data_IF_179045172772
#
_entry.id   IF_179045172772
#
_cell.length_a   1.000
_cell.length_b   1.000
_cell.length_c   1.000
_cell.angle_alpha   90.00
_cell.angle_beta   90.00
_cell.angle_gamma   90.00
#
_symmetry.space_group_name_H-M   'P 1'
#
loop_
_entity.id
_entity.type
_entity.pdbx_description
1 polymer ?
#
# COMPACT_ATOMS: atom_id res chain seq x y z
N UNK A 1 16.96 37.41 46.93
CA UNK A 1 17.50 35.89 46.34
C UNK A 1 16.11 34.95 45.93
N UNK A 2 15.48 35.60 45.00
CA UNK A 2 15.32 35.48 43.80
C UNK A 2 16.04 34.04 43.10
N UNK A 3 14.95 33.08 43.12
CA UNK A 3 15.17 32.48 41.38
C UNK A 3 13.65 31.70 41.04
N UNK A 4 13.45 31.99 39.89
CA UNK A 4 12.22 31.15 39.13
C UNK A 4 12.76 29.78 38.11
N UNK A 5 11.63 29.12 38.52
CA UNK A 5 11.35 28.62 36.99
C UNK A 5 12.96 27.38 36.52
N UNK A 6 12.33 26.39 36.13
CA UNK A 6 11.13 25.66 34.78
C UNK A 6 11.15 24.12 35.19
N UNK A 7 9.88 23.89 34.38
CA UNK A 7 9.62 22.60 34.63
C UNK A 7 9.95 21.22 33.74
N UNK A 8 10.37 20.20 33.84
CA UNK A 8 9.69 19.43 32.17
C UNK A 8 10.06 17.84 33.25
N UNK A 9 8.88 17.50 32.54
CA UNK A 9 7.92 15.91 32.54
C UNK A 9 9.16 14.92 32.34
N UNK A 10 8.97 13.90 33.04
CA UNK A 10 10.30 13.02 32.69
C UNK A 10 9.05 11.57 32.96
N UNK A 11 8.14 11.33 31.59
CA UNK A 11 7.82 10.19 31.03
C UNK A 11 8.95 8.95 31.15
N UNK A 12 8.44 8.07 32.09
CA UNK A 12 9.30 6.51 32.51
C UNK A 12 9.22 5.69 31.07
N UNK A 13 9.88 5.58 30.20
CA UNK A 13 10.42 4.59 29.54
C UNK A 13 11.54 3.85 29.78
N UNK A 14 11.18 2.88 29.79
CA UNK A 14 12.41 1.61 30.54
C UNK A 14 12.76 0.73 29.10
N UNK A 15 13.71 0.75 28.93
CA UNK A 15 14.67 0.08 28.11
C UNK A 15 15.06 -1.02 28.85
N UNK A 16 14.98 -1.97 28.07
CA UNK A 16 15.69 -3.24 28.69
C UNK A 16 15.98 -4.12 27.55
N UNK A 17 17.61 -4.12 27.15
CA UNK A 17 18.15 -4.36 25.92
C UNK A 17 19.02 -6.20 26.17
N UNK A 18 18.87 -7.04 25.94
CA UNK A 18 19.96 -8.33 26.53
C UNK A 18 20.03 -8.85 24.78
N UNK A 19 20.89 -9.13 24.11
CA UNK A 19 21.28 -9.95 22.92
C UNK A 19 21.58 -11.07 23.46
N UNK A 20 22.04 -12.01 22.00
CA UNK A 20 21.55 -12.19 20.71
C UNK A 20 21.62 -13.60 20.14
N UNK A 21 20.69 -14.08 19.57
CA UNK A 21 20.71 -15.11 18.74
C UNK A 21 20.48 -14.70 16.99
N UNK A 22 21.50 -15.40 16.07
CA UNK A 22 22.15 -15.56 14.93
C UNK A 22 21.57 -15.90 13.94
N UNK A 23 21.17 -15.59 12.69
CA UNK A 23 20.61 -15.98 11.32
C UNK A 23 19.04 -16.39 11.40
N UNK A 24 18.22 -15.03 10.24
CA UNK A 24 17.25 -15.18 9.67
C UNK A 24 16.48 -14.18 9.56
N UNK A 25 17.03 -13.78 8.24
CA UNK A 25 16.36 -12.48 7.96
C UNK A 25 16.08 -11.24 8.61
N UNK A 26 17.15 -10.06 9.23
CA UNK A 26 16.92 -9.15 9.88
C UNK A 26 16.14 -8.25 9.17
N UNK A 27 14.89 -7.76 8.71
CA UNK A 27 13.69 -7.43 8.15
C UNK A 27 12.70 -6.86 9.12
N UNK A 28 12.73 -7.63 10.18
CA UNK A 28 11.73 -8.48 10.91
C UNK A 28 10.42 -7.71 12.04
N UNK A 29 11.34 -6.19 12.09
CA UNK A 29 10.67 -5.49 13.39
C UNK A 29 10.78 -3.88 13.11
N UNK A 30 10.76 -3.24 11.87
CA UNK A 30 10.27 -1.82 11.98
C UNK A 30 8.81 -1.39 11.52
N UNK A 31 8.08 -1.00 11.80
CA UNK A 31 6.68 -0.45 11.81
C UNK A 31 7.27 0.25 10.28
N UNK A 32 7.87 -0.43 9.17
CA UNK A 32 8.42 0.85 8.14
C UNK A 32 7.22 0.51 6.78
N UNK A 33 6.68 1.39 6.57
CA UNK A 33 5.52 1.34 5.92
C UNK A 33 6.14 0.53 4.67
N UNK A 34 5.67 -1.06 4.46
CA UNK A 34 6.38 -1.61 2.69
C UNK A 34 5.29 -1.58 1.94
N UNK A 35 5.67 -1.33 0.82
CA UNK A 35 4.22 -0.67 -0.41
C UNK A 35 3.77 -2.00 -0.80
N UNK A 36 4.38 -3.08 -0.03
CA UNK A 36 3.76 -4.29 -0.67
C UNK A 36 2.64 -4.51 0.09
N UNK A 37 2.30 -4.26 1.62
CA UNK A 37 0.83 -3.81 2.46
C UNK A 37 -0.46 -3.23 1.55
N UNK A 38 0.44 -2.37 0.69
CA UNK A 38 -0.77 -1.80 0.26
C UNK A 38 -0.86 -1.71 -1.09
N UNK A 39 -0.29 -2.95 -1.40
CA UNK A 39 -0.80 -3.45 -3.36
C UNK A 39 -1.99 -4.34 -3.57
N UNK A 40 -2.34 -3.77 -5.16
CA UNK A 40 -3.40 -4.88 -5.45
C UNK A 40 -3.16 -5.37 -6.80
N UNK A 41 -3.08 -6.61 -7.39
CA UNK A 41 -3.31 -7.19 -8.53
C UNK A 41 -4.38 -7.29 -9.15
N UNK A 42 -4.58 -6.54 -10.40
CA UNK A 42 -5.02 -6.64 -10.90
C UNK A 42 -5.05 -7.36 -12.28
N UNK A 43 -6.22 -8.54 -12.52
CA UNK A 43 -6.06 -9.31 -13.20
C UNK A 43 -7.00 -9.50 -14.47
N UNK A 44 -6.63 -10.44 -15.66
CA UNK A 44 -7.78 -10.49 -16.22
C UNK A 44 -7.78 -9.02 -17.32
N UNK A 45 -6.87 -7.99 -17.15
CA UNK A 45 -7.10 -6.85 -18.37
C UNK A 45 -6.62 -7.51 -19.79
N UNK A 46 -7.29 -6.59 -20.32
CA UNK A 46 -7.05 -6.75 -22.18
C UNK A 46 -5.83 -6.66 -22.47
N UNK A 47 -5.83 -7.73 -23.44
CA UNK A 47 -4.12 -7.82 -23.93
C UNK A 47 -3.99 -6.15 -24.72
N UNK A 48 -4.81 -5.91 -25.36
CA UNK A 48 -4.40 -4.07 -25.36
C UNK A 48 -4.75 -2.76 -24.76
N UNK A 49 -4.39 -2.42 -23.35
CA UNK A 49 -4.87 -1.83 -22.95
C UNK A 49 -3.63 -0.29 -22.41
N UNK A 50 -3.63 0.53 -22.65
CA UNK A 50 -2.86 1.79 -22.62
C UNK A 50 -2.88 2.23 -21.36
N UNK A 51 -1.51 2.26 -20.26
CA UNK A 51 -1.50 3.35 -18.61
C UNK A 51 -2.34 4.21 -18.93
N UNK A 52 -2.73 5.13 -19.91
CA UNK A 52 -3.61 6.70 -19.71
C UNK A 52 -4.96 5.54 -19.69
N UNK A 53 -5.39 4.71 -20.37
CA UNK A 53 -6.83 4.59 -20.36
C UNK A 53 -7.32 4.17 -18.96
N UNK A 54 -6.49 2.94 -18.12
CA UNK A 54 -6.54 2.67 -17.64
C UNK A 54 -6.94 3.73 -15.90
N UNK A 55 -5.49 4.50 -16.42
CA UNK A 55 -5.32 5.51 -15.26
C UNK A 55 -6.93 6.15 -15.02
N UNK A 56 -7.31 6.86 -16.14
CA UNK A 56 -8.54 7.68 -16.10
C UNK A 56 -10.07 6.72 -15.50
N UNK A 57 -9.96 5.48 -15.92
CA UNK A 57 -11.27 4.83 -15.43
C UNK A 57 -10.94 4.31 -14.19
N UNK A 58 -9.89 3.86 -13.57
CA UNK A 58 -9.82 4.18 -12.20
C UNK A 58 -10.16 5.29 -11.13
N UNK A 59 -9.59 6.33 -12.03
CA UNK A 59 -10.10 7.73 -11.11
C UNK A 59 -11.31 8.12 -11.20
N UNK A 60 -12.27 7.44 -12.54
CA UNK A 60 -13.71 7.51 -12.55
C UNK A 60 -14.53 6.44 -11.87
N UNK A 61 -13.77 5.30 -11.41
CA UNK A 61 -14.38 4.34 -10.01
C UNK A 61 -13.83 5.29 -8.85
N UNK A 62 -13.86 5.88 -8.67
CA UNK A 62 -13.20 6.74 -7.33
C UNK A 62 -12.36 6.10 -6.61
N UNK A 63 -11.37 5.16 -7.23
CA UNK A 63 -10.21 4.38 -6.64
C UNK A 63 -9.35 5.38 -6.90
N UNK A 64 -8.87 5.63 -5.36
CA UNK A 64 -7.62 6.50 -4.81
C UNK A 64 -6.40 5.65 -4.33
N UNK A 65 -5.92 5.69 -5.88
CA UNK A 65 -4.10 4.92 -5.95
C UNK A 65 -3.00 6.28 -5.77
N UNK A 66 -1.69 5.23 -5.28
CA UNK A 66 -0.44 6.60 -5.39
C UNK A 66 -0.01 5.86 -6.52
N UNK A 67 0.19 4.61 -6.98
CA UNK A 67 1.33 4.43 -8.20
C UNK A 67 0.46 3.16 -9.36
N UNK A 68 0.82 3.03 -10.42
CA UNK A 68 0.20 1.87 -11.31
C UNK A 68 1.27 1.72 -11.65
N UNK A 69 1.32 0.46 -11.67
CA UNK A 69 2.72 -0.15 -12.59
C UNK A 69 2.23 -1.23 -13.66
N UNK A 70 2.00 -0.99 -15.21
CA UNK A 70 1.66 -1.91 -15.89
C UNK A 70 2.59 -2.57 -16.31
N UNK A 71 2.90 -4.09 -16.42
CA UNK A 71 4.39 -4.57 -17.35
C UNK A 71 3.80 -4.64 -18.23
N UNK A 72 5.08 -4.59 -19.38
CA UNK A 72 4.75 -4.85 -21.21
C UNK A 72 4.47 -6.36 -21.37
N UNK A 73 3.07 -6.36 -22.12
CA UNK A 73 2.73 -7.28 -22.53
C UNK A 73 1.89 -8.17 -21.82
N UNK A 74 1.87 -7.62 -20.84
CA UNK A 74 0.83 -8.43 -19.43
C UNK A 74 -0.69 -8.11 -19.43
N UNK A 75 -1.30 -8.71 -18.97
CA UNK A 75 -2.55 -9.32 -19.21
C UNK A 75 -3.17 -8.58 -17.13
N UNK A 76 -2.04 -8.17 -16.47
CA UNK A 76 -2.15 -7.86 -15.53
C UNK A 76 -1.17 -6.19 -15.14
N UNK A 77 -1.76 -5.88 -13.53
CA UNK A 77 -1.32 -4.19 -13.69
C UNK A 77 -1.36 -4.63 -11.74
N UNK A 78 -0.12 -3.60 -11.31
CA UNK A 78 -0.33 -3.27 -10.06
C UNK A 78 -0.87 -2.13 -9.76
N UNK A 79 -1.31 -1.80 -8.50
CA UNK A 79 -1.98 -0.67 -8.50
C UNK A 79 -1.50 -1.08 -6.54
N UNK A 80 -0.83 0.21 -5.82
CA UNK A 80 -0.44 0.53 -4.65
C UNK A 80 -0.81 1.49 -4.46
N UNK A 81 -1.40 1.72 -2.77
CA UNK A 81 -2.42 2.47 -2.62
C UNK A 81 -1.38 3.45 -1.24
N UNK A 82 -1.88 4.32 -0.71
CA UNK A 82 -1.35 5.42 0.71
C UNK A 82 -1.86 4.39 1.82
N UNK A 83 -3.12 3.90 1.66
CA UNK A 83 -3.57 2.97 3.01
C UNK A 83 -4.38 2.08 3.50
N UNK A 84 -4.04 0.92 4.04
CA UNK A 84 -5.34 -0.15 4.26
C UNK A 84 -6.92 0.20 3.92
N UNK A 85 -7.18 1.49 4.20
CA UNK A 85 -8.74 1.68 3.71
C UNK A 85 -9.06 2.54 1.91
N UNK A 86 -8.03 3.00 1.61
CA UNK A 86 -8.19 3.21 0.10
C UNK A 86 -7.90 1.98 -0.47
N UNK A 87 -6.98 0.96 0.14
CA UNK A 87 -6.62 -0.52 -0.48
C UNK A 87 -8.00 -1.39 -0.72
N UNK A 88 -8.91 -0.98 0.60
CA UNK A 88 -9.91 -1.88 0.76
C UNK A 88 -11.03 -1.41 -0.53
N UNK A 89 -11.37 0.14 -0.32
CA UNK A 89 -12.73 0.34 -1.12
C UNK A 89 -12.09 -0.09 -2.60
N UNK A 90 -10.43 0.35 -2.98
CA UNK A 90 -10.55 -0.07 -4.30
C UNK A 90 -10.70 -1.36 -4.94
N UNK A 91 -10.44 -2.35 -3.63
CA UNK A 91 -10.35 -4.35 -3.86
C UNK A 91 -12.52 -3.98 -4.13
N UNK A 92 -12.63 -3.52 -3.26
CA UNK A 92 -14.28 -3.57 -3.47
C UNK A 92 -14.67 -3.20 -4.73
N UNK A 93 -14.30 -1.77 -5.21
CA UNK A 93 -14.99 -1.37 -6.21
C UNK A 93 -14.07 -2.02 -7.62
N UNK A 94 -13.20 -2.74 -7.47
CA UNK A 94 -12.27 -3.38 -8.61
C UNK A 94 -12.50 -5.04 -8.55
N UNK A 95 -13.39 -5.64 -7.87
CA UNK A 95 -14.22 -6.64 -7.96
C UNK A 95 -15.17 -6.34 -8.37
N UNK A 96 -15.44 -7.55 -9.52
CA UNK A 96 -16.41 -7.29 -10.64
C UNK A 96 -16.62 -6.41 -11.64
N UNK A 97 -15.57 -5.23 -11.66
CA UNK A 97 -15.50 -4.54 -12.53
C UNK A 97 -15.34 -5.29 -14.10
N UNK A 98 -16.11 -4.91 -14.70
CA UNK A 98 -15.97 -5.06 -15.97
C UNK A 98 -15.65 -4.05 -17.37
N UNK A 99 -14.02 -4.55 -18.21
CA UNK A 99 -13.38 -3.53 -18.14
C UNK A 99 -13.32 -3.92 -19.60
N UNK A 100 -13.75 -3.53 -20.94
CA UNK A 100 -13.39 -3.53 -22.12
C UNK A 100 -14.06 -5.55 -22.33
N UNK A 101 -15.50 -5.48 -21.89
CA UNK A 101 -15.35 -6.95 -22.08
C UNK A 101 -14.76 -7.99 -21.14
N UNK A 102 -13.76 -7.67 -20.70
CA UNK A 102 -13.25 -8.87 -19.13
C UNK A 102 -13.86 -8.44 -17.74
N UNK A 103 -14.15 -9.22 -17.83
CA UNK A 103 -14.25 -9.36 -15.84
C UNK A 103 -13.38 -8.79 -14.98
N UNK A 104 -12.95 -8.15 -14.95
CA UNK A 104 -11.06 -7.72 -13.60
C UNK A 104 -11.43 -8.58 -12.62
N UNK A 105 -10.51 -9.66 -12.36
CA UNK A 105 -10.17 -10.13 -11.17
C UNK A 105 -8.93 -9.49 -10.19
N UNK A 106 -9.12 -9.61 -9.12
CA UNK A 106 -8.43 -8.76 -7.71
C UNK A 106 -7.75 -9.29 -6.94
N UNK A 107 -6.79 -9.43 -6.69
CA UNK A 107 -5.69 -10.80 -5.93
C UNK A 107 -4.90 -9.26 -5.01
N UNK A 108 -4.87 -9.78 -3.58
CA UNK A 108 -4.55 -9.21 -2.59
C UNK A 108 -2.38 -9.77 -2.40
#
# INVERSE_FOLDING_TARGET
MDEEIEISMTDEIVESSTEPKIKEKGYLARDEYTSERFKLELNNLPKYFGFGDLKKKLKLLGVNFVKIKVPKAATHAYVNFRNEEDKEKGLKLLTGWTYRGNRIEVSV
#
